data_IF_524893653278
#
_entry.id   IF_524893653278
#
_cell.length_a   1.000
_cell.length_b   1.000
_cell.length_c   1.000
_cell.angle_alpha   90.00
_cell.angle_beta   90.00
_cell.angle_gamma   90.00
#
_symmetry.space_group_name_H-M   'P 1'
#
loop_
_entity.id
_entity.type
_entity.pdbx_description
1 polymer ?
#
# COMPACT_ATOMS: atom_id res chain seq x y z
N UNK A 1 -6.29 19.35 -7.26
CA UNK A 1 -5.26 18.15 -6.94
C UNK A 1 -5.48 16.80 -7.83
N UNK A 2 -4.51 16.17 -7.85
CA UNK A 2 -4.58 14.72 -8.85
C UNK A 2 -3.58 13.63 -8.18
N UNK A 3 -4.13 12.90 -7.80
CA UNK A 3 -3.75 11.67 -7.52
C UNK A 3 -3.40 10.09 -7.87
N UNK A 4 -2.23 9.43 -7.51
CA UNK A 4 -1.65 8.23 -7.89
C UNK A 4 -0.88 8.47 -8.97
N UNK A 5 -0.18 7.13 -9.33
CA UNK A 5 0.66 7.43 -10.51
C UNK A 5 2.36 7.82 -10.18
N UNK A 6 2.15 9.40 -9.42
CA UNK A 6 3.14 9.68 -8.87
C UNK A 6 4.34 9.13 -8.09
N UNK A 7 5.87 8.59 -9.05
CA UNK A 7 6.99 8.42 -8.07
C UNK A 7 7.98 9.12 -8.35
N UNK A 8 8.28 9.54 -8.74
CA UNK A 8 9.49 10.81 -8.86
C UNK A 8 9.37 12.34 -8.49
N UNK A 9 10.74 12.84 -8.25
CA UNK A 9 10.49 14.00 -7.93
C UNK A 9 9.98 14.84 -9.38
N UNK A 10 10.97 14.31 -10.09
CA UNK A 10 11.13 15.26 -11.35
C UNK A 10 9.21 15.20 -12.08
N UNK A 11 8.41 13.55 -12.03
CA UNK A 11 7.25 13.98 -12.31
C UNK A 11 6.06 14.50 -11.48
N UNK A 12 6.68 14.74 -10.08
CA UNK A 12 5.97 15.59 -9.28
C UNK A 12 6.42 17.09 -9.70
N UNK A 13 7.44 17.83 -9.66
CA UNK A 13 7.77 18.93 -10.15
C UNK A 13 6.81 19.60 -11.31
N UNK A 14 7.62 18.77 -12.27
CA UNK A 14 6.90 18.71 -13.95
C UNK A 14 5.33 18.93 -13.78
N UNK A 15 4.57 18.58 -13.00
CA UNK A 15 2.93 18.64 -13.25
C UNK A 15 2.45 19.92 -12.29
N UNK A 16 3.68 20.51 -11.29
CA UNK A 16 3.21 21.50 -10.49
C UNK A 16 3.47 22.59 -11.26
N UNK A 17 4.86 22.94 -11.70
CA UNK A 17 5.43 23.70 -12.67
C UNK A 17 4.79 24.43 -14.02
N UNK A 18 4.34 22.83 -14.98
CA UNK A 18 3.07 22.82 -15.73
C UNK A 18 1.43 23.53 -15.41
N UNK A 19 1.42 23.86 -14.04
CA UNK A 19 -0.05 23.91 -13.97
C UNK A 19 -0.59 23.17 -14.00
N UNK A 20 -0.39 22.41 -14.63
CA UNK A 20 -1.38 20.56 -14.76
C UNK A 20 -2.57 20.08 -12.97
N UNK A 21 -1.73 20.46 -12.26
CA UNK A 21 -1.73 20.42 -10.50
C UNK A 21 -1.16 21.45 -9.57
N UNK A 22 -2.36 22.10 -8.56
CA UNK A 22 -2.03 22.86 -7.57
C UNK A 22 -1.41 22.21 -6.34
N UNK A 23 -2.04 20.51 -6.55
CA UNK A 23 -1.31 19.73 -5.06
C UNK A 23 -1.23 17.91 -5.98
N UNK A 24 -0.46 17.41 -5.24
CA UNK A 24 -0.20 16.12 -5.87
C UNK A 24 -0.22 15.46 -4.69
N UNK A 25 -1.31 14.44 -4.76
CA UNK A 25 -1.76 13.30 -3.86
C UNK A 25 -0.70 11.95 -3.22
N UNK A 26 0.08 11.83 -2.53
CA UNK A 26 0.58 10.03 -2.71
C UNK A 26 -0.03 9.99 -1.10
N UNK A 27 -0.08 8.38 -1.69
CA UNK A 27 -1.29 7.42 -0.73
C UNK A 27 -0.16 6.18 -0.82
N UNK A 28 -0.12 5.00 -1.38
CA UNK A 28 0.54 3.91 -1.19
C UNK A 28 2.14 3.72 -0.47
N UNK A 29 3.31 5.04 -0.95
CA UNK A 29 4.21 5.33 -0.40
C UNK A 29 4.33 5.75 1.10
N UNK A 30 3.45 6.24 2.13
CA UNK A 30 3.39 6.89 2.91
C UNK A 30 2.83 5.81 3.95
N UNK A 31 2.15 4.37 3.18
CA UNK A 31 1.47 3.28 4.30
C UNK A 31 3.03 2.86 4.81
N UNK A 32 3.87 2.42 4.02
CA UNK A 32 4.58 1.77 3.89
C UNK A 32 5.95 2.49 5.01
N UNK A 33 6.34 3.84 3.89
CA UNK A 33 7.47 4.51 4.89
C UNK A 33 6.87 5.57 5.13
N UNK A 34 6.73 6.68 6.31
CA UNK A 34 5.61 7.65 6.43
C UNK A 34 6.49 8.87 6.21
N UNK A 35 7.61 9.12 6.43
CA UNK A 35 8.48 9.88 6.23
C UNK A 35 9.36 9.98 4.97
N UNK A 36 9.06 9.22 3.59
CA UNK A 36 9.12 9.29 2.36
C UNK A 36 8.95 10.41 1.90
N UNK A 37 8.23 11.44 1.90
CA UNK A 37 8.01 12.42 1.11
C UNK A 37 8.97 13.40 2.25
N UNK A 38 9.06 13.28 3.31
CA UNK A 38 10.49 14.43 3.93
C UNK A 38 11.60 14.25 3.62
N UNK A 39 11.90 13.02 3.47
CA UNK A 39 13.22 12.40 2.37
C UNK A 39 13.26 13.05 0.91
N UNK A 40 12.44 12.70 0.42
CA UNK A 40 12.04 13.33 -1.37
C UNK A 40 11.99 14.45 -1.23
N UNK A 41 11.72 15.44 -0.47
CA UNK A 41 11.68 17.01 -0.59
C UNK A 41 13.23 17.23 0.28
N UNK A 42 13.61 16.34 0.94
CA UNK A 42 15.24 16.57 1.40
C UNK A 42 16.36 16.35 -0.06
N UNK A 43 15.90 15.66 -0.87
CA UNK A 43 17.04 14.78 -1.53
C UNK A 43 17.56 13.95 -1.37
N UNK A 44 17.56 13.08 -0.13
CA UNK A 44 17.50 11.81 -0.09
C UNK A 44 16.77 11.12 -1.00
N UNK A 45 15.57 10.81 -1.51
CA UNK A 45 15.01 10.09 -2.12
C UNK A 45 14.54 10.53 -3.28
N UNK A 46 15.10 10.48 -4.97
CA UNK A 46 14.28 11.11 -5.77
C UNK A 46 13.11 10.34 -6.67
N UNK A 47 12.96 8.89 -6.13
CA UNK A 47 11.97 7.95 -6.66
C UNK A 47 11.30 7.17 -5.10
N UNK A 48 9.74 7.49 -5.06
CA UNK A 48 9.28 7.06 -4.12
C UNK A 48 8.74 5.40 -4.27
N UNK A 49 8.96 4.86 -3.22
CA UNK A 49 8.78 3.45 -3.04
C UNK A 49 7.75 2.91 -3.58
N UNK A 50 7.69 1.92 -4.74
CA UNK A 50 7.00 1.05 -5.47
C UNK A 50 6.20 -0.37 -4.50
N UNK A 51 6.11 -0.40 -3.26
CA UNK A 51 5.68 -1.96 -2.70
C UNK A 51 4.91 -2.73 -3.09
N UNK A 52 3.82 -2.36 -4.08
CA UNK A 52 2.94 -2.77 -4.84
C UNK A 52 3.69 -3.82 -5.45
N UNK A 53 4.51 -3.60 -6.43
CA UNK A 53 5.51 -4.53 -7.88
C UNK A 53 6.04 -5.41 -6.85
N UNK A 54 6.54 -5.42 -5.83
CA UNK A 54 6.72 -6.32 -4.87
C UNK A 54 6.29 -7.66 -4.15
N UNK A 55 4.64 -7.13 -3.89
CA UNK A 55 3.82 -7.77 -2.94
C UNK A 55 3.25 -8.82 -4.26
N UNK A 56 3.50 -10.25 -3.85
CA UNK A 56 3.16 -11.21 -4.19
C UNK A 56 3.10 -12.54 -3.31
N UNK A 57 2.28 -13.52 -3.20
CA UNK A 57 1.07 -14.63 -2.68
C UNK A 57 2.17 -15.47 -3.11
N UNK A 58 3.06 -15.59 -4.03
CA UNK A 58 4.15 -16.67 -4.12
C UNK A 58 4.66 -16.18 -6.09
N UNK A 59 5.36 -17.28 -6.44
CA UNK A 59 5.81 -17.04 -8.13
C UNK A 59 5.45 -17.35 -8.99
N UNK A 60 5.63 -17.27 -9.97
CA UNK A 60 4.58 -17.73 -11.19
C UNK A 60 3.18 -18.08 -10.71
N UNK A 61 2.81 -19.11 -11.14
CA UNK A 61 1.04 -19.17 -10.90
C UNK A 61 0.76 -18.36 -9.77
N UNK A 62 1.21 -18.12 -9.31
CA UNK A 62 0.59 -17.58 -7.62
C UNK A 62 0.70 -15.88 -7.69
N UNK A 63 1.18 -15.23 -9.04
CA UNK A 63 2.03 -14.47 -9.00
C UNK A 63 0.84 -12.97 -9.09
N UNK A 64 1.00 -11.80 -9.23
CA UNK A 64 0.00 -10.88 -9.84
C UNK A 64 -0.47 -11.10 -11.20
N UNK A 65 0.78 -11.48 -11.98
CA UNK A 65 0.68 -11.45 -12.84
C UNK A 65 0.02 -12.83 -13.82
N UNK A 66 -0.02 -13.84 -13.08
CA UNK A 66 -1.18 -14.94 -13.45
C UNK A 66 -2.04 -15.13 -14.09
N UNK A 67 -1.81 -16.02 -15.22
CA UNK A 67 -3.14 -16.48 -16.38
C UNK A 67 -4.71 -16.41 -15.53
N UNK A 68 -4.58 -16.54 -14.25
CA UNK A 68 -5.86 -16.87 -13.90
C UNK A 68 -6.60 -15.83 -12.98
N UNK A 69 -7.89 -15.52 -13.29
CA UNK A 69 -8.35 -14.03 -12.95
C UNK A 69 -8.55 -14.26 -11.55
N UNK A 70 -8.95 -15.35 -10.87
CA UNK A 70 -9.06 -15.39 -9.75
C UNK A 70 -7.56 -15.23 -8.76
N UNK A 71 -6.61 -15.52 -9.23
CA UNK A 71 -5.63 -15.51 -8.66
C UNK A 71 -4.83 -14.06 -8.57
N UNK A 72 -5.30 -13.48 -9.84
CA UNK A 72 -5.23 -11.48 -9.55
C UNK A 72 -5.90 -10.79 -8.62
N UNK A 73 -7.26 -11.45 -8.34
CA UNK A 73 -8.00 -10.92 -7.66
C UNK A 73 -7.59 -11.14 -5.91
N UNK A 74 -7.52 -13.06 -5.48
CA UNK A 74 -6.54 -13.17 -4.15
C UNK A 74 -5.23 -11.72 -4.33
N UNK A 75 -4.61 -11.59 -5.07
CA UNK A 75 -3.42 -10.87 -5.10
C UNK A 75 -3.49 -9.25 -4.80
N UNK A 76 -4.54 -9.51 -5.28
CA UNK A 76 -4.71 -7.39 -5.11
C UNK A 76 -5.74 -6.70 -3.69
N UNK A 77 -6.50 -8.07 -3.10
CA UNK A 77 -7.04 -7.97 -1.50
C UNK A 77 -5.91 -8.05 -1.26
N UNK A 78 -4.70 -8.93 -1.24
CA UNK A 78 -3.93 -9.19 -0.15
C UNK A 78 -3.08 -8.03 -0.01
N UNK A 79 -2.69 -7.93 -1.27
CA UNK A 79 -2.15 -6.31 -1.39
C UNK A 79 -2.55 -5.28 -0.35
N UNK A 80 -3.95 -5.28 -0.64
CA UNK A 80 -5.03 -4.09 0.12
C UNK A 80 -4.72 -4.36 1.87
N UNK A 81 -5.00 -5.75 2.10
CA UNK A 81 -4.84 -6.20 3.26
C UNK A 81 -3.11 -5.77 3.99
N UNK A 82 -1.81 -5.94 3.47
CA UNK A 82 -0.69 -5.13 3.62
C UNK A 82 -0.85 -3.93 3.58
N UNK A 83 -1.20 -3.33 3.49
CA UNK A 83 -1.48 -1.68 3.72
C UNK A 83 -2.12 -1.55 4.58
N UNK A 84 -3.46 -2.05 4.94
CA UNK A 84 -4.05 -1.54 5.82
C UNK A 84 -3.19 -2.21 7.22
N UNK A 85 -2.64 -3.59 7.44
CA UNK A 85 -1.75 -3.48 8.34
C UNK A 85 -0.89 -2.46 9.00
N UNK A 86 0.09 -2.37 7.70
CA UNK A 86 0.89 -0.99 7.40
C UNK A 86 0.38 0.24 8.41
N UNK A 87 -0.74 0.59 7.79
CA UNK A 87 -1.74 1.96 8.71
C UNK A 87 -1.83 1.53 10.10
N UNK A 88 -2.93 -0.20 9.94
CA UNK A 88 -2.74 0.00 11.82
C UNK A 88 -1.69 -0.20 12.75
N UNK A 89 -0.60 -0.67 12.20
CA UNK A 89 1.19 -0.41 13.12
C UNK A 89 0.98 1.12 13.40
N UNK A 90 0.80 1.89 12.56
CA UNK A 90 1.20 3.61 12.59
C UNK A 90 0.11 3.84 13.66
N UNK A 91 -0.95 3.49 13.71
CA UNK A 91 -2.09 3.87 14.25
C UNK A 91 -1.97 3.38 15.95
N UNK A 92 -1.19 2.35 16.11
CA UNK A 92 -0.55 1.91 17.51
C UNK A 92 0.62 2.59 17.92
N UNK A 93 1.33 3.55 16.92
CA UNK A 93 2.54 4.10 17.45
C UNK A 93 3.83 2.95 16.77
N UNK A 94 3.52 2.47 15.98
CA UNK A 94 4.82 1.28 15.57
C UNK A 94 4.90 2.20 14.40
N UNK A 95 6.06 1.18 13.61
CA UNK A 95 6.42 1.58 12.68
C UNK A 95 5.98 0.60 11.78
N UNK A 96 5.77 1.12 10.15
CA UNK A 96 5.58 0.01 9.36
C UNK A 96 6.60 -1.11 9.37
N UNK A 97 5.85 -2.64 9.15
CA UNK A 97 7.11 -3.78 8.50
C UNK A 97 6.70 -4.11 7.26
N UNK A 98 8.05 -3.14 6.73
CA UNK A 98 7.74 -3.78 5.27
C UNK A 98 8.24 -5.23 5.09
N UNK A 99 9.05 -5.90 5.95
CA UNK A 99 9.24 -6.94 5.85
C UNK A 99 7.82 -8.38 6.18
N UNK A 100 6.90 -7.61 6.36
CA UNK A 100 6.11 -8.83 6.97
C UNK A 100 5.28 -9.23 5.36
N UNK A 101 5.17 -10.84 5.30
CA UNK A 101 4.87 -11.54 4.23
C UNK A 101 3.36 -11.43 3.63
N UNK A 102 3.36 -11.25 2.74
CA UNK A 102 1.67 -11.02 1.51
C UNK A 102 0.53 -12.02 2.33
N UNK A 103 1.02 -12.94 2.38
CA UNK A 103 0.68 -13.78 2.96
C UNK A 103 -0.26 -13.97 4.22
N UNK A 104 0.59 -13.70 5.22
CA UNK A 104 0.55 -13.18 6.74
C UNK A 104 -0.35 -12.12 7.14
N UNK A 105 -0.16 -11.35 6.42
CA UNK A 105 -0.83 -10.12 6.17
C UNK A 105 -2.31 -10.24 6.00
N UNK A 106 -2.84 -10.84 4.64
CA UNK A 106 -4.05 -11.16 4.66
C UNK A 106 -4.81 -12.10 5.14
N UNK A 107 -4.03 -13.13 5.95
CA UNK A 107 -4.68 -14.42 6.79
C UNK A 107 -4.91 -13.20 8.25
N UNK A 108 -3.98 -12.47 8.81
CA UNK A 108 -4.80 -11.36 9.81
C UNK A 108 -6.07 -10.85 9.45
N UNK A 109 -5.86 -10.38 8.25
CA UNK A 109 -7.48 -9.00 8.16
C UNK A 109 -8.22 -9.96 7.59
N UNK A 110 -8.41 -11.34 7.48
CA UNK A 110 -9.43 -12.07 7.15
C UNK A 110 -9.48 -12.62 8.35
N UNK A 111 -8.69 -12.68 9.44
CA UNK A 111 -9.28 -12.66 10.49
C UNK A 111 -9.92 -11.92 11.51
N UNK A 112 -9.30 -10.80 11.21
CA UNK A 112 -9.94 -9.39 11.39
C UNK A 112 -11.35 -9.35 11.31
N UNK A 113 -11.68 -9.94 10.40
CA UNK A 113 -12.87 -9.20 9.77
C UNK A 113 -13.95 -10.48 9.98
N UNK A 114 -13.72 -12.27 10.34
CA UNK A 114 -14.15 -12.59 11.22
C UNK A 114 -14.74 -12.14 12.44
N UNK A 115 -13.80 -11.77 12.76
CA UNK A 115 -14.11 -11.24 14.48
C UNK A 115 -14.97 -10.05 14.63
N UNK A 116 -14.35 -9.57 13.62
CA UNK A 116 -15.77 -8.13 13.99
C UNK A 116 -17.27 -8.56 13.24
N UNK A 117 -17.42 -9.60 12.69
CA UNK A 117 -18.62 -9.92 12.04
C UNK A 117 -18.98 -11.56 13.21
N UNK A 118 -18.51 -11.51 13.87
CA UNK A 118 -18.70 -12.28 15.13
C UNK A 118 -19.51 -11.84 16.06
N UNK A 119 -18.92 -10.41 16.75
CA UNK A 119 -19.16 -9.42 17.41
C UNK A 119 -20.33 -8.68 16.88
N UNK A 120 -20.29 -7.81 16.04
CA UNK A 120 -21.89 -7.52 15.58
C UNK A 120 -22.90 -8.28 15.14
N UNK A 121 -22.70 -9.74 14.93
CA UNK A 121 -23.88 -10.63 15.24
C UNK A 121 -24.49 -10.64 16.45
N UNK A 122 -23.51 -11.02 17.63
CA UNK A 122 -23.87 -11.13 19.11
C UNK A 122 -24.12 -10.18 19.55
N UNK A 123 -24.18 -8.60 19.01
CA UNK A 123 -24.76 -7.65 19.71
C UNK A 123 -26.37 -6.94 19.42
N UNK A 124 -26.24 -8.02 18.49
CA UNK A 124 -28.10 -7.96 17.66
C UNK A 124 -29.25 -8.56 19.07
#
# INVERSE_FOLDING_TARGET
MVTGGFRTREGINDALQSNVCQIVGIGRPLCADPYCIKKMISGELETLPSFEKTLSLGPSILSPSSPFTLIKVINAFASMAWFYQQIKNMAKGLMPNQEQKLFNAFRADLKADKLALKDYLNSK
#
